data_IF_943066548789
#
_entry.id   IF_943066548789
#
_cell.length_a   1.000
_cell.length_b   1.000
_cell.length_c   1.000
_cell.angle_alpha   90.00
_cell.angle_beta   90.00
_cell.angle_gamma   90.00
#
_symmetry.space_group_name_H-M   'P 1'
#
loop_
_entity.id
_entity.type
_entity.pdbx_description
1 polymer ?
#
# COMPACT_ATOMS: atom_id res chain seq x y z
N UNK A 1 -28.87 -97.46 -42.97
CA UNK A 1 -28.01 -96.99 -41.85
C UNK A 1 -28.36 -96.91 -40.54
N UNK A 2 -27.58 -97.65 -39.52
CA UNK A 2 -28.59 -98.03 -38.07
C UNK A 2 -29.02 -96.63 -37.33
N UNK A 3 -30.16 -97.13 -36.84
CA UNK A 3 -30.70 -95.82 -36.03
C UNK A 3 -29.69 -95.48 -34.71
N UNK A 4 -28.44 -95.80 -34.32
CA UNK A 4 -28.14 -95.39 -33.69
C UNK A 4 -27.18 -94.55 -33.67
N UNK A 5 -26.67 -94.75 -35.30
CA UNK A 5 -25.08 -93.74 -36.39
C UNK A 5 -26.13 -92.93 -36.11
N UNK A 6 -27.33 -92.70 -36.82
CA UNK A 6 -28.07 -91.19 -37.13
C UNK A 6 -28.22 -90.59 -35.61
N UNK A 7 -28.34 -91.62 -34.24
CA UNK A 7 -28.71 -90.36 -33.00
C UNK A 7 -27.67 -89.91 -32.62
N UNK A 8 -26.48 -90.62 -32.75
CA UNK A 8 -24.42 -90.32 -32.79
C UNK A 8 -24.14 -88.66 -33.95
N UNK A 9 -24.45 -89.03 -34.82
CA UNK A 9 -24.68 -87.90 -35.97
C UNK A 9 -25.12 -86.65 -35.08
N UNK A 10 -26.35 -86.82 -34.67
CA UNK A 10 -27.32 -85.52 -34.60
C UNK A 10 -26.32 -84.82 -33.23
N UNK A 11 -26.18 -85.60 -32.59
CA UNK A 11 -25.61 -85.85 -30.51
C UNK A 11 -24.35 -84.27 -31.01
N UNK A 12 -23.47 -85.13 -32.01
CA UNK A 12 -22.37 -84.58 -32.40
C UNK A 12 -22.62 -83.29 -33.08
N UNK A 13 -23.48 -82.98 -33.53
CA UNK A 13 -23.89 -81.61 -34.51
C UNK A 13 -24.71 -80.92 -33.34
N UNK A 14 -25.40 -81.14 -32.48
CA UNK A 14 -25.71 -80.38 -31.42
C UNK A 14 -24.91 -80.26 -30.81
N UNK A 15 -23.73 -81.06 -29.93
CA UNK A 15 -22.69 -80.10 -29.22
C UNK A 15 -21.33 -79.55 -30.13
N UNK A 16 -21.65 -79.38 -31.01
CA UNK A 16 -20.62 -78.16 -31.79
C UNK A 16 -21.09 -77.48 -32.14
N UNK A 17 -22.52 -77.24 -32.55
CA UNK A 17 -23.76 -76.18 -32.74
C UNK A 17 -23.46 -75.36 -31.38
N UNK A 18 -23.91 -75.85 -30.14
CA UNK A 18 -23.74 -75.44 -28.81
C UNK A 18 -22.14 -75.02 -28.29
N UNK A 19 -21.38 -75.66 -28.97
CA UNK A 19 -20.34 -75.68 -28.63
C UNK A 19 -19.29 -74.00 -29.21
N UNK A 20 -20.10 -73.50 -30.67
CA UNK A 20 -19.72 -72.58 -31.60
C UNK A 20 -20.85 -71.35 -30.75
N UNK A 21 -21.73 -71.54 -30.36
CA UNK A 21 -22.54 -70.58 -29.72
C UNK A 21 -22.14 -70.30 -28.55
N UNK A 22 -21.68 -71.03 -27.82
CA UNK A 22 -20.81 -70.51 -26.17
C UNK A 22 -19.96 -69.48 -26.36
N UNK A 23 -18.58 -70.09 -27.49
CA UNK A 23 -17.64 -69.28 -27.49
C UNK A 23 -17.97 -68.12 -28.56
N UNK A 24 -18.96 -67.79 -29.01
CA UNK A 24 -19.66 -66.44 -29.65
C UNK A 24 -20.12 -65.86 -28.31
N UNK A 25 -20.72 -66.31 -27.79
CA UNK A 25 -21.13 -65.62 -26.45
C UNK A 25 -19.87 -64.84 -25.33
N UNK A 26 -19.34 -65.83 -25.43
CA UNK A 26 -18.31 -65.39 -24.49
C UNK A 26 -17.16 -64.54 -25.06
N UNK A 27 -16.47 -64.46 -26.65
CA UNK A 27 -16.04 -63.50 -27.24
C UNK A 27 -17.20 -62.37 -26.93
N UNK A 28 -18.18 -62.31 -27.28
CA UNK A 28 -18.62 -60.80 -27.59
C UNK A 28 -18.92 -60.45 -25.88
N UNK A 29 -18.83 -61.26 -25.18
CA UNK A 29 -19.20 -60.66 -23.48
C UNK A 29 -17.64 -60.17 -23.08
N UNK A 30 -16.96 -60.27 -23.45
CA UNK A 30 -15.20 -59.98 -23.14
C UNK A 30 -14.78 -58.87 -23.88
N UNK A 31 -15.65 -58.82 -25.25
CA UNK A 31 -15.48 -57.48 -26.17
C UNK A 31 -16.29 -56.01 -25.38
N UNK A 32 -17.17 -56.79 -25.02
CA UNK A 32 -18.84 -55.29 -24.04
C UNK A 32 -18.03 -55.27 -23.33
N UNK A 33 -17.51 -56.11 -22.10
CA UNK A 33 -16.81 -56.00 -20.64
C UNK A 33 -15.64 -54.81 -21.06
N UNK A 34 -14.32 -55.05 -21.59
CA UNK A 34 -13.39 -54.29 -22.05
C UNK A 34 -13.62 -53.01 -23.23
N UNK A 35 -14.63 -52.52 -24.12
CA UNK A 35 -15.50 -51.58 -24.44
C UNK A 35 -16.16 -51.07 -23.40
N UNK A 36 -16.99 -51.13 -22.53
CA UNK A 36 -17.18 -51.06 -21.28
C UNK A 36 -15.91 -50.19 -20.17
N UNK A 37 -15.13 -50.63 -19.95
CA UNK A 37 -14.05 -50.55 -19.22
C UNK A 37 -13.42 -49.00 -19.60
N UNK A 38 -13.19 -49.30 -21.67
CA UNK A 38 -12.27 -47.69 -22.19
C UNK A 38 -13.38 -46.94 -22.11
N UNK A 39 -14.64 -47.35 -22.30
CA UNK A 39 -15.85 -46.16 -22.04
C UNK A 39 -15.75 -45.44 -20.96
N UNK A 40 -15.72 -46.12 -19.78
CA UNK A 40 -15.48 -45.49 -18.34
C UNK A 40 -14.08 -44.36 -17.84
N UNK A 41 -13.60 -45.30 -18.52
CA UNK A 41 -11.92 -44.47 -18.63
C UNK A 41 -11.78 -43.24 -19.29
N UNK A 42 -12.25 -42.97 -20.88
CA UNK A 42 -12.89 -41.92 -21.27
C UNK A 42 -13.71 -40.49 -20.91
N UNK A 43 -14.20 -41.24 -20.01
CA UNK A 43 -15.67 -40.36 -19.24
C UNK A 43 -14.44 -39.87 -17.73
N UNK A 44 -13.85 -40.81 -17.41
CA UNK A 44 -13.47 -39.90 -16.15
C UNK A 44 -11.73 -39.45 -16.73
N UNK A 45 -11.23 -39.11 -17.82
CA UNK A 45 -9.99 -38.65 -18.26
C UNK A 45 -10.87 -37.06 -18.36
N UNK A 46 -12.03 -37.48 -19.35
CA UNK A 46 -12.40 -36.23 -19.60
C UNK A 46 -13.02 -35.03 -18.54
N UNK A 47 -14.06 -35.77 -17.17
CA UNK A 47 -14.12 -35.30 -16.18
C UNK A 47 -12.99 -34.12 -15.29
N UNK A 48 -11.82 -35.03 -15.31
CA UNK A 48 -10.77 -35.02 -14.89
C UNK A 48 -9.85 -33.88 -15.56
N UNK A 49 -10.26 -33.54 -16.98
CA UNK A 49 -9.58 -32.51 -17.72
C UNK A 49 -10.07 -31.15 -17.66
N UNK A 50 -11.72 -31.42 -17.45
CA UNK A 50 -12.58 -30.51 -17.39
C UNK A 50 -12.23 -29.76 -15.82
N UNK A 51 -12.06 -30.58 -14.32
CA UNK A 51 -11.73 -30.29 -13.00
C UNK A 51 -10.53 -29.03 -13.18
N UNK A 52 -9.76 -29.81 -13.90
CA UNK A 52 -8.14 -29.44 -14.12
C UNK A 52 -8.52 -27.63 -14.79
N UNK A 53 -9.15 -27.61 -15.52
CA UNK A 53 -9.28 -26.37 -16.60
C UNK A 53 -10.30 -25.15 -15.57
N UNK A 54 -11.07 -26.07 -14.83
CA UNK A 54 -11.79 -25.02 -13.93
C UNK A 54 -11.00 -24.70 -12.79
N UNK A 55 -10.11 -25.46 -12.10
CA UNK A 55 -8.89 -24.77 -11.17
C UNK A 55 -8.34 -23.70 -11.76
N UNK A 56 -8.02 -24.31 -12.70
CA UNK A 56 -6.77 -23.25 -13.26
C UNK A 56 -7.30 -22.12 -14.08
N UNK A 57 -8.37 -21.56 -14.34
CA UNK A 57 -9.46 -20.87 -14.47
C UNK A 57 -10.13 -19.68 -13.46
N UNK A 58 -10.42 -21.00 -11.85
CA UNK A 58 -10.34 -20.06 -10.91
C UNK A 58 -8.75 -19.60 -10.30
N UNK A 59 -7.89 -20.42 -10.11
CA UNK A 59 -6.79 -19.52 -10.04
C UNK A 59 -6.25 -18.49 -10.71
N UNK A 60 -6.57 -18.75 -11.92
CA UNK A 60 -5.90 -17.30 -12.41
C UNK A 60 -6.83 -16.06 -12.73
N UNK A 61 -8.11 -16.12 -12.65
CA UNK A 61 -9.26 -15.23 -11.55
C UNK A 61 -8.57 -14.40 -10.76
N UNK A 62 -8.30 -15.44 -9.43
CA UNK A 62 -7.55 -15.24 -8.29
C UNK A 62 -6.48 -14.27 -8.29
N UNK A 63 -5.48 -15.17 -9.30
CA UNK A 63 -4.34 -13.90 -9.12
C UNK A 63 -4.95 -13.00 -9.42
N UNK A 64 -5.59 -12.91 -11.21
CA UNK A 64 -5.31 -11.52 -11.83
C UNK A 64 -6.40 -10.68 -10.29
N UNK A 65 -7.38 -10.58 -9.51
CA UNK A 65 -7.97 -10.14 -8.31
C UNK A 65 -7.04 -9.41 -7.69
N UNK A 66 -6.01 -10.72 -7.19
CA UNK A 66 -4.75 -10.36 -6.25
C UNK A 66 -3.58 -9.23 -6.99
N UNK A 67 -3.23 -9.38 -8.11
CA UNK A 67 -2.77 -8.41 -8.79
C UNK A 67 -3.29 -7.25 -8.73
N UNK A 68 -4.80 -7.19 -9.11
CA UNK A 68 -5.13 -5.42 -8.86
C UNK A 68 -5.82 -4.96 -7.35
N UNK A 69 -5.61 -6.03 -6.61
CA UNK A 69 -5.72 -5.39 -5.10
C UNK A 69 -4.20 -4.58 -4.49
N UNK A 70 -3.18 -5.28 -5.04
CA UNK A 70 -1.93 -5.43 -4.75
C UNK A 70 -1.57 -3.54 -5.45
N UNK A 71 -2.07 -3.77 -6.73
CA UNK A 71 -1.73 -2.38 -7.46
C UNK A 71 -2.71 -0.83 -6.71
N UNK A 72 -4.06 -1.17 -6.28
CA UNK A 72 -4.62 -0.35 -6.23
C UNK A 72 -3.65 0.07 -4.01
N UNK A 73 -3.75 -0.53 -3.83
CA UNK A 73 -3.07 -0.37 -2.67
C UNK A 73 -2.15 0.13 -2.95
N UNK A 74 -0.82 -0.18 -4.01
CA UNK A 74 0.47 0.55 -3.64
C UNK A 74 0.07 2.03 -4.59
N UNK A 75 -0.93 2.27 -5.42
CA UNK A 75 -0.82 3.78 -5.95
C UNK A 75 -1.45 4.17 -4.83
N UNK A 76 -2.44 4.23 -3.94
CA UNK A 76 -2.76 4.57 -2.73
C UNK A 76 -1.60 4.92 -1.91
N UNK A 77 -0.73 3.67 -1.20
CA UNK A 77 0.36 4.46 -0.55
C UNK A 77 1.20 5.26 -0.76
N UNK A 78 1.44 5.45 -2.46
CA UNK A 78 2.32 6.01 -3.40
C UNK A 78 1.10 7.83 -3.29
N UNK A 79 0.37 7.87 -3.32
CA UNK A 79 -0.40 9.30 -2.82
C UNK A 79 -0.80 9.63 -1.88
N UNK A 80 -0.94 8.56 -0.50
CA UNK A 80 -0.84 9.18 0.27
C UNK A 80 1.00 9.59 1.00
N UNK A 81 1.91 8.93 0.21
CA UNK A 81 3.29 9.62 0.51
C UNK A 81 3.77 11.05 -0.21
N UNK A 82 3.00 11.36 -1.31
CA UNK A 82 2.86 12.69 -2.07
C UNK A 82 2.13 13.62 -1.11
N UNK A 83 1.16 13.45 -0.67
CA UNK A 83 -0.05 14.39 0.26
C UNK A 83 1.41 14.57 1.39
N UNK A 84 1.72 13.37 2.20
CA UNK A 84 2.59 13.40 3.05
C UNK A 84 3.83 14.42 2.87
N UNK A 85 4.67 14.47 1.55
CA UNK A 85 5.86 15.28 1.07
C UNK A 85 5.40 16.87 0.99
N UNK A 86 4.38 16.81 0.79
CA UNK A 86 3.51 18.14 0.30
C UNK A 86 3.70 18.85 1.84
N UNK A 87 2.68 18.47 2.83
CA UNK A 87 2.37 18.86 3.98
C UNK A 87 4.02 19.07 4.49
N UNK A 88 4.93 18.15 4.69
CA UNK A 88 6.18 18.38 4.82
C UNK A 88 7.17 20.00 4.48
N UNK A 89 6.68 19.55 3.00
CA UNK A 89 7.21 20.83 2.23
C UNK A 89 6.27 22.57 3.05
N UNK A 90 5.42 22.42 2.85
CA UNK A 90 4.36 23.53 3.64
C UNK A 90 4.58 23.87 4.96
N UNK A 91 5.02 23.15 5.91
CA UNK A 91 5.87 23.01 7.35
C UNK A 91 6.76 23.89 7.01
N UNK A 92 7.70 23.01 6.50
CA UNK A 92 9.08 23.79 6.03
C UNK A 92 9.36 25.07 5.51
N UNK A 93 8.38 25.89 4.49
CA UNK A 93 8.11 26.74 4.56
C UNK A 93 7.61 27.77 5.51
N UNK A 94 7.03 27.62 5.45
CA UNK A 94 6.79 28.64 7.25
C UNK A 94 7.32 28.18 8.12
N UNK A 95 7.62 27.41 8.14
CA UNK A 95 9.27 27.42 9.69
C UNK A 95 10.07 28.83 8.71
N UNK A 96 10.49 28.42 7.08
CA UNK A 96 11.28 29.55 6.56
C UNK A 96 10.51 31.15 6.14
N UNK A 97 9.84 30.78 6.20
CA UNK A 97 8.83 32.52 6.22
C UNK A 97 9.18 32.66 7.67
N UNK A 98 8.72 32.18 8.91
CA UNK A 98 8.70 32.83 9.86
C UNK A 98 10.30 33.10 10.40
N UNK A 99 10.98 32.30 10.34
CA UNK A 99 12.41 32.79 10.97
C UNK A 99 12.60 33.88 10.11
N UNK A 100 12.48 34.15 8.42
CA UNK A 100 12.85 34.99 7.88
C UNK A 100 12.39 36.43 8.59
N UNK A 101 11.08 36.57 8.61
CA UNK A 101 10.28 37.95 8.85
C UNK A 101 10.71 38.11 10.81
N UNK A 102 11.12 37.05 11.52
CA UNK A 102 11.57 37.42 12.48
C UNK A 102 13.14 37.88 12.78
N UNK A 103 13.92 37.67 11.33
CA UNK A 103 15.39 37.89 11.52
C UNK A 103 15.18 39.81 10.46
N UNK A 104 14.29 39.88 9.83
CA UNK A 104 14.09 40.96 9.26
C UNK A 104 13.48 42.54 10.72
N UNK A 105 13.12 41.80 11.63
CA UNK A 105 12.22 42.38 12.65
C UNK A 105 13.76 42.67 13.24
N UNK A 106 14.96 42.38 13.75
CA UNK A 106 16.04 42.64 14.04
C UNK A 106 16.22 44.09 13.25
N UNK A 107 16.29 44.24 12.30
CA UNK A 107 16.67 44.96 11.48
C UNK A 107 15.76 46.00 11.76
N UNK A 108 14.52 46.24 11.86
CA UNK A 108 13.32 47.09 11.92
C UNK A 108 13.51 48.12 13.52
N UNK A 109 14.24 46.77 14.62
CA UNK A 109 13.92 47.43 15.72
C UNK A 109 15.89 48.81 15.80
N UNK A 110 16.67 48.11 14.91
CA UNK A 110 17.62 49.20 14.72
C UNK A 110 17.41 50.69 14.20
N UNK A 111 16.05 50.80 13.51
CA UNK A 111 15.46 51.82 12.70
C UNK A 111 13.95 52.59 13.90
N UNK A 112 14.20 52.11 14.90
CA UNK A 112 13.00 52.46 15.85
C UNK A 112 11.94 52.07 15.73
N UNK A 113 11.96 50.41 14.67
CA UNK A 113 10.31 50.17 14.35
C UNK A 113 9.35 49.11 14.80
N UNK A 114 8.56 48.90 14.95
CA UNK A 114 8.08 47.68 15.75
C UNK A 114 8.00 46.62 14.50
N UNK A 115 8.72 45.37 14.60
CA UNK A 115 8.70 44.34 13.97
C UNK A 115 7.11 43.83 13.83
N UNK A 116 7.22 43.12 12.51
CA UNK A 116 5.92 42.68 12.12
C UNK A 116 5.92 41.01 11.63
N UNK A 117 6.86 40.43 12.61
CA UNK A 117 6.52 38.75 12.23
C UNK A 117 5.18 38.29 12.89
N UNK A 118 4.03 38.89 13.20
CA UNK A 118 3.43 38.25 14.43
C UNK A 118 2.56 37.67 13.27
N UNK A 119 2.23 37.78 11.92
CA UNK A 119 1.31 37.05 10.74
C UNK A 119 1.95 36.34 10.46
N UNK A 120 3.69 35.81 10.02
CA UNK A 120 3.93 34.44 9.69
C UNK A 120 3.81 33.79 10.67
N UNK A 121 4.11 34.13 12.28
CA UNK A 121 3.94 33.28 13.33
C UNK A 121 2.76 32.43 13.70
N UNK A 122 1.32 33.90 13.53
CA UNK A 122 -0.04 33.61 13.58
C UNK A 122 -0.27 32.41 12.39
N UNK A 123 0.30 32.47 11.36
CA UNK A 123 0.39 31.24 10.00
C UNK A 123 0.60 30.03 10.29
N UNK A 124 1.78 29.97 11.16
CA UNK A 124 2.54 28.83 11.22
C UNK A 124 1.24 28.16 12.48
N UNK A 125 1.09 28.92 13.40
CA UNK A 125 0.23 28.41 14.83
C UNK A 125 -0.90 27.65 14.60
N UNK A 126 -2.03 28.16 13.18
CA UNK A 126 -2.72 27.46 12.69
C UNK A 126 -2.45 26.65 11.79
N UNK A 127 -1.58 26.40 10.86
CA UNK A 127 -0.66 25.31 10.27
C UNK A 127 -0.77 24.04 11.70
N UNK A 128 0.24 24.26 12.57
CA UNK A 128 0.96 23.52 13.64
C UNK A 128 -0.62 22.93 14.44
N UNK A 129 -1.73 24.07 14.62
CA UNK A 129 -2.27 22.92 15.06
C UNK A 129 -3.25 22.05 14.36
N UNK A 130 -3.45 22.24 13.16
CA UNK A 130 -4.00 21.34 12.39
C UNK A 130 -3.60 20.11 12.09
N UNK A 131 -2.46 20.31 12.02
CA UNK A 131 -1.47 18.78 11.76
C UNK A 131 -0.39 18.60 13.30
N UNK A 132 -1.25 18.88 14.48
CA UNK A 132 -0.20 18.46 15.48
C UNK A 132 -0.32 17.30 15.63
N UNK A 133 -1.14 15.93 15.58
CA UNK A 133 -1.09 15.00 15.77
C UNK A 133 0.29 14.07 15.31
N UNK A 134 0.22 14.32 13.94
CA UNK A 134 1.34 14.16 13.05
C UNK A 134 3.15 14.38 13.56
N UNK A 135 3.28 15.95 14.07
CA UNK A 135 3.94 16.14 14.14
C UNK A 135 4.56 16.48 15.80
N UNK A 136 3.57 15.63 17.03
CA UNK A 136 3.82 16.15 18.38
C UNK A 136 5.04 15.28 18.65
N UNK A 137 5.47 14.26 18.24
CA UNK A 137 6.81 13.60 18.14
C UNK A 137 8.14 14.25 17.83
N UNK A 138 8.01 15.52 17.38
CA UNK A 138 9.21 16.38 17.00
C UNK A 138 9.78 16.78 18.12
N UNK A 139 10.36 16.94 18.65
CA UNK A 139 11.37 17.67 19.75
C UNK A 139 10.91 19.16 19.72
N UNK A 140 10.54 19.92 20.81
CA UNK A 140 10.40 20.90 20.88
C UNK A 140 8.60 22.04 20.08
N UNK A 141 8.22 20.71 19.38
CA UNK A 141 6.92 20.88 18.79
C UNK A 141 5.84 21.37 19.38
N UNK A 142 5.51 20.75 20.16
CA UNK A 142 4.55 21.22 21.43
C UNK A 142 4.35 22.75 22.15
N UNK A 143 6.13 22.81 22.21
CA UNK A 143 6.46 24.14 22.87
C UNK A 143 6.30 25.08 21.68
N UNK A 144 6.54 25.16 20.42
CA UNK A 144 6.65 26.27 19.26
C UNK A 144 5.14 26.32 19.32
N UNK A 145 4.46 25.19 19.36
CA UNK A 145 2.80 25.82 19.34
C UNK A 145 2.23 26.84 20.56
N UNK A 146 2.70 25.98 21.50
CA UNK A 146 2.68 27.28 22.94
C UNK A 146 3.16 28.71 22.77
N UNK A 147 3.97 28.51 22.28
CA UNK A 147 4.88 30.35 22.06
C UNK A 147 4.08 31.17 20.85
N UNK A 148 3.70 30.22 19.58
CA UNK A 148 2.59 30.78 18.65
C UNK A 148 1.17 31.40 19.31
N UNK A 149 0.51 30.24 20.01
CA UNK A 149 -0.88 30.80 21.10
C UNK A 149 -0.11 32.05 21.94
N UNK A 150 0.68 32.09 22.35
CA UNK A 150 1.03 33.22 22.96
C UNK A 150 1.22 34.70 22.01
N UNK A 151 1.68 34.33 20.95
CA UNK A 151 2.07 35.51 20.04
C UNK A 151 0.45 35.95 19.30
N UNK A 152 -0.37 34.66 19.66
CA UNK A 152 -2.03 35.47 18.91
C UNK A 152 -2.54 36.46 19.95
N UNK A 153 -2.62 36.13 21.22
CA UNK A 153 -2.70 36.55 22.14
C UNK A 153 -2.24 38.61 21.79
N UNK A 154 -0.84 38.53 21.79
CA UNK A 154 -0.10 39.96 21.57
C UNK A 154 -0.72 40.74 20.12
N UNK A 155 -1.09 40.07 19.18
CA UNK A 155 -1.99 40.00 18.26
C UNK A 155 -3.47 40.88 18.58
N UNK A 156 -4.11 40.30 19.69
CA UNK A 156 -5.57 40.48 19.93
C UNK A 156 -5.20 41.73 20.82
N UNK A 157 -4.52 41.63 21.42
CA UNK A 157 -3.73 43.06 22.23
C UNK A 157 -3.46 44.33 21.56
N UNK A 158 -2.56 43.92 20.62
CA UNK A 158 -2.22 45.20 19.57
C UNK A 158 -3.93 45.85 18.64
N UNK A 159 -4.41 44.72 18.54
CA UNK A 159 -5.91 45.73 17.33
C UNK A 159 -7.08 45.90 18.15
N UNK A 160 -6.76 45.80 19.73
CA UNK A 160 -7.41 46.51 20.89
C UNK A 160 -6.99 47.91 21.28
N UNK A 161 -6.03 47.80 20.74
CA UNK A 161 -5.40 49.52 21.06
C UNK A 161 -5.00 49.75 22.67
N UNK A 162 -4.62 48.67 23.00
CA UNK A 162 -4.10 48.77 24.49
C UNK A 162 -2.32 49.34 24.74
N UNK A 163 -2.07 50.30 25.24
CA UNK A 163 -0.73 50.74 24.61
C UNK A 163 0.35 49.51 25.36
N UNK A 164 1.21 49.88 24.55
CA UNK A 164 2.22 48.81 24.39
C UNK A 164 3.55 48.59 25.14
N UNK A 165 3.08 49.35 26.49
CA UNK A 165 4.48 49.11 27.10
C UNK A 165 4.51 47.71 27.95
N UNK A 166 5.71 46.92 27.35
CA UNK A 166 6.24 45.57 27.58
C UNK A 166 4.96 44.41 27.05
N UNK A 167 5.58 44.31 25.49
CA UNK A 167 5.09 43.43 24.79
C UNK A 167 6.30 42.19 25.21
N UNK A 168 5.09 41.15 25.34
CA UNK A 168 5.83 39.89 25.33
C UNK A 168 6.55 39.08 24.30
N UNK A 169 5.91 40.19 22.97
CA UNK A 169 6.40 39.85 21.53
C UNK A 169 7.97 39.60 21.73
N UNK A 170 9.23 40.39 21.96
CA UNK A 170 10.47 40.13 21.82
C UNK A 170 10.37 38.78 22.46
N UNK A 171 10.56 38.35 24.01
CA UNK A 171 10.72 37.12 24.63
C UNK A 171 9.98 35.82 24.04
N UNK A 172 8.83 35.84 22.87
CA UNK A 172 7.99 35.02 21.90
C UNK A 172 8.84 34.85 21.01
N UNK A 173 9.36 36.25 20.44
CA UNK A 173 10.00 35.66 18.48
C UNK A 173 11.23 34.98 19.14
N UNK A 174 12.30 35.44 20.04
CA UNK A 174 13.09 34.82 20.25
C UNK A 174 13.37 33.14 20.65
N UNK A 175 12.22 32.95 21.14
CA UNK A 175 11.58 31.52 21.91
C UNK A 175 11.10 30.65 20.41
N UNK A 176 10.07 31.02 19.44
CA UNK A 176 10.02 31.01 18.11
C UNK A 176 10.68 30.70 17.44
N UNK A 177 11.90 31.49 17.35
CA UNK A 177 13.22 31.43 16.18
C UNK A 177 13.73 30.54 16.94
N UNK A 178 14.05 30.65 17.74
CA UNK A 178 14.73 29.48 18.55
C UNK A 178 14.66 27.34 18.16
N UNK A 179 12.90 27.74 18.66
CA UNK A 179 12.40 26.31 18.55
C UNK A 179 12.66 26.20 16.51
N UNK A 180 11.91 26.86 16.07
CA UNK A 180 12.47 26.51 14.45
C UNK A 180 13.57 26.29 13.58
N UNK A 181 14.72 26.99 14.81
CA UNK A 181 16.35 26.25 14.65
C UNK A 181 16.06 24.95 15.34
N UNK A 182 15.63 24.55 15.73
CA UNK A 182 15.89 23.63 16.79
C UNK A 182 15.06 22.24 15.78
N UNK A 183 13.70 22.21 15.03
CA UNK A 183 12.94 21.53 14.23
C UNK A 183 13.50 21.52 12.92
N UNK A 184 14.21 22.64 12.44
CA UNK A 184 14.77 22.37 10.84
C UNK A 184 16.01 21.93 10.94
N UNK A 185 16.60 21.99 12.18
CA UNK A 185 17.92 21.27 12.36
C UNK A 185 17.32 19.58 12.62
N UNK A 186 16.05 18.98 12.70
CA UNK A 186 15.79 17.53 12.79
C UNK A 186 15.69 17.32 11.21
N UNK A 187 14.45 18.22 10.69
CA UNK A 187 13.87 17.81 9.34
C UNK A 187 14.88 17.72 8.69
N UNK A 188 15.64 19.24 8.36
CA UNK A 188 16.60 19.03 7.51
C UNK A 188 18.08 18.26 7.39
N UNK A 189 18.42 16.86 6.22
CA UNK A 189 19.56 15.91 6.69
C UNK A 189 20.72 17.13 6.11
N UNK A 190 22.06 16.32 7.01
CA UNK A 190 23.44 16.97 7.49
C UNK A 190 24.19 16.91 5.30
N UNK A 191 24.45 18.08 5.24
CA UNK A 191 25.05 17.86 4.24
C UNK A 191 26.09 16.77 3.68
N UNK A 192 26.19 15.88 3.53
CA UNK A 192 27.05 14.58 3.30
C UNK A 192 28.22 15.31 1.92
N UNK A 193 29.38 15.80 2.74
CA UNK A 193 30.52 16.31 2.18
C UNK A 193 31.13 15.20 2.17
N UNK A 194 31.41 14.90 0.68
CA UNK A 194 31.67 13.57 0.23
C UNK A 194 33.32 13.64 0.21
N UNK A 195 34.06 13.13 1.33
CA UNK A 195 35.93 12.58 1.24
C UNK A 195 35.76 12.61 -0.05
N UNK A 196 36.95 13.54 -0.76
CA UNK A 196 37.40 13.57 -2.28
C UNK A 196 38.34 12.63 -1.50
N UNK A 197 38.45 11.14 -2.16
CA UNK A 197 39.86 10.52 -1.90
C UNK A 197 40.74 11.49 -2.91
N UNK A 198 41.99 11.57 -2.40
CA UNK A 198 42.67 11.96 -3.25
C UNK A 198 43.21 10.91 -4.17
N UNK A 199 43.62 11.12 -5.31
CA UNK A 199 44.27 10.48 -6.16
C UNK A 199 45.61 9.97 -6.08
N UNK A 200 45.72 8.47 -5.62
CA UNK A 200 47.24 8.21 -4.87
C UNK A 200 47.77 8.23 -6.40
N UNK A 201 49.35 9.12 -6.69
CA UNK A 201 49.86 8.95 -7.62
C UNK A 201 51.47 8.69 -6.79
#
# INVERSE_FOLDING_TARGET
MDVNTIINIIAVILAIGNFIFLCSISRKKAYNEEKGKNLATKEDIESITNIIKSVESQYNNSLELFKMELLNEYEFSKSLFEICNNLDKELINHLIECKKDIEMDESYESQGQLGQAIKSINDLGDFLHCYESRYSNLKNFNKLIQECDKMYGVYIDLDSGRDIQFTNYRPITKKVQKYIKDILKIIIPPIKVGNAEKPEH
#
